data_IF_521117170228
#
_entry.id   IF_521117170228
#
_cell.length_a   1.000
_cell.length_b   1.000
_cell.length_c   1.000
_cell.angle_alpha   90.00
_cell.angle_beta   90.00
_cell.angle_gamma   90.00
#
_symmetry.space_group_name_H-M   'P 1'
#
loop_
_entity.id
_entity.type
_entity.pdbx_description
1 polymer ?
#
# COMPACT_ATOMS: atom_id res chain seq x y z
N UNK A 1 11.50 -1.58 17.08
CA UNK A 1 12.08 -1.98 15.16
C UNK A 1 10.46 -1.39 14.29
N UNK A 2 10.91 -0.36 13.54
CA UNK A 2 10.18 0.31 12.50
C UNK A 2 10.00 -0.74 11.58
N UNK A 3 8.03 -1.23 11.62
CA UNK A 3 7.89 -2.41 10.56
C UNK A 3 7.90 -1.90 9.21
N UNK A 4 7.94 -2.70 8.21
CA UNK A 4 8.19 -1.95 7.01
C UNK A 4 6.77 -0.85 6.69
N UNK A 5 6.79 -0.15 5.70
CA UNK A 5 5.91 0.49 4.92
C UNK A 5 4.67 0.00 4.96
N UNK A 6 4.43 -1.35 4.47
CA UNK A 6 3.31 -2.60 4.26
C UNK A 6 2.75 -2.83 6.01
N UNK A 7 3.72 -3.45 6.57
CA UNK A 7 2.84 -3.71 7.67
C UNK A 7 2.19 -2.39 8.55
N UNK A 8 3.08 -0.88 8.68
CA UNK A 8 2.65 0.26 9.17
C UNK A 8 1.17 0.49 8.36
N UNK A 9 1.01 0.22 7.31
CA UNK A 9 -0.07 0.41 6.30
C UNK A 9 -1.04 -0.69 6.64
N UNK A 10 -0.99 -2.15 6.53
CA UNK A 10 -1.61 -3.01 7.63
C UNK A 10 -2.83 -2.71 9.22
N UNK A 11 -1.81 -1.84 9.86
CA UNK A 11 -1.81 -1.60 11.37
C UNK A 11 -2.39 -0.38 10.95
N UNK A 12 -2.45 0.62 10.28
CA UNK A 12 -3.26 1.57 10.18
C UNK A 12 -4.46 1.55 9.69
N UNK A 13 -4.59 0.66 8.33
CA UNK A 13 -5.92 0.30 7.97
C UNK A 13 -6.89 -0.83 8.73
N UNK A 14 -6.31 -1.42 9.60
CA UNK A 14 -6.86 -2.19 11.00
C UNK A 14 -7.66 -1.14 11.82
N UNK A 15 -6.84 -0.18 12.26
CA UNK A 15 -7.38 1.00 12.67
C UNK A 15 -8.57 1.92 12.10
N UNK A 16 -8.14 2.10 10.74
CA UNK A 16 -8.85 2.65 10.08
C UNK A 16 -10.56 2.60 9.99
N UNK A 17 -10.49 0.89 9.62
CA UNK A 17 -11.50 0.06 9.58
C UNK A 17 -12.36 0.48 10.94
N UNK A 18 -11.56 -0.03 12.08
CA UNK A 18 -12.31 0.12 13.44
C UNK A 18 -13.24 1.71 13.51
N UNK A 19 -12.75 2.19 12.99
CA UNK A 19 -12.81 4.06 13.12
C UNK A 19 -14.17 4.28 12.56
N UNK A 20 -13.99 4.10 11.18
CA UNK A 20 -14.80 4.44 9.66
C UNK A 20 -15.39 3.36 9.60
N UNK A 21 -15.35 2.36 9.73
CA UNK A 21 -15.77 0.92 9.29
C UNK A 21 -15.35 0.44 7.91
N UNK A 22 -15.62 -0.78 7.67
CA UNK A 22 -15.41 -1.57 6.54
C UNK A 22 -15.62 -1.27 5.38
N UNK A 23 -16.45 -0.23 4.93
CA UNK A 23 -16.86 0.43 3.39
C UNK A 23 -15.64 1.23 2.98
N UNK A 24 -15.22 2.56 4.00
CA UNK A 24 -14.25 2.93 4.42
C UNK A 24 -12.69 2.57 3.98
N UNK A 25 -12.75 1.15 4.78
CA UNK A 25 -11.34 0.55 4.82
C UNK A 25 -11.39 -0.31 3.41
N UNK A 26 -12.03 -0.44 2.44
CA UNK A 26 -12.10 -1.51 1.48
C UNK A 26 -12.34 -0.32 0.33
N UNK A 27 -12.67 1.17 0.72
CA UNK A 27 -12.67 1.78 -0.25
C UNK A 27 -10.67 2.11 -0.94
N UNK A 28 -9.93 2.19 0.54
CA UNK A 28 -8.51 2.16 0.73
C UNK A 28 -8.00 1.26 0.07
N UNK A 29 -8.33 -0.19 0.52
CA UNK A 29 -7.60 -1.51 -0.58
C UNK A 29 -7.74 -1.61 -1.98
N UNK A 30 -8.80 -1.12 -2.32
CA UNK A 30 -9.22 -1.06 -3.86
C UNK A 30 -8.02 0.16 -4.87
N UNK A 31 -7.98 1.13 -3.65
CA UNK A 31 -7.01 2.47 -4.06
C UNK A 31 -6.09 1.43 -4.19
N UNK A 32 -5.49 0.89 -2.95
CA UNK A 32 -4.04 -0.14 -2.98
C UNK A 32 -3.55 -0.72 -4.10
N UNK A 33 -4.64 -1.41 -4.38
CA UNK A 33 -5.01 -2.70 -5.53
C UNK A 33 -4.51 -1.73 -6.63
N UNK A 34 -5.77 -0.75 -7.11
CA UNK A 34 -5.01 -0.27 -8.20
C UNK A 34 -3.94 0.22 -8.41
N UNK A 35 -3.46 1.30 -7.68
CA UNK A 35 -2.24 1.58 -7.77
C UNK A 35 -0.98 0.73 -7.57
N UNK A 36 -1.44 -0.65 -7.09
CA UNK A 36 -0.31 -1.87 -7.45
C UNK A 36 -0.51 -2.69 -8.89
N UNK A 37 -1.57 -2.53 -9.42
CA UNK A 37 -2.09 -3.36 -10.72
C UNK A 37 -1.21 -2.32 -12.23
N UNK A 38 -0.86 -0.81 -11.43
CA UNK A 38 -0.46 0.29 -12.48
C UNK A 38 0.72 0.07 -12.60
N UNK A 39 1.53 0.27 -10.90
CA UNK A 39 2.92 -0.05 -11.15
C UNK A 39 3.33 -1.16 -11.48
N UNK A 40 2.73 -2.27 -11.34
CA UNK A 40 3.11 -3.91 -11.99
C UNK A 40 2.93 -3.67 -13.71
N UNK A 41 2.17 -3.06 -14.10
CA UNK A 41 1.63 -2.64 -15.68
C UNK A 41 3.06 -1.51 -16.39
N UNK A 42 3.32 -0.47 -15.72
CA UNK A 42 4.51 0.25 -15.96
C UNK A 42 5.60 -0.31 -15.46
N UNK A 43 6.02 -1.32 -14.28
CA UNK A 43 7.01 -1.77 -14.45
C UNK A 43 7.51 -3.26 -15.15
N UNK A 44 6.21 -3.85 -15.59
CA UNK A 44 6.49 -5.01 -16.41
C UNK A 44 7.46 -5.22 -17.28
N UNK A 45 7.76 -3.89 -18.42
CA UNK A 45 8.90 -4.48 -19.06
C UNK A 45 9.82 -4.24 -19.04
N UNK A 46 10.45 -2.79 -17.41
CA UNK A 46 11.73 -3.08 -16.74
C UNK A 46 12.19 -4.26 -15.42
N UNK A 47 11.10 -5.41 -15.56
CA UNK A 47 11.37 -6.28 -14.43
C UNK A 47 11.10 -7.34 -14.88
N UNK A 48 10.85 -7.68 -15.98
CA UNK A 48 10.56 -9.05 -16.53
C UNK A 48 11.87 -10.11 -16.57
N UNK A 49 12.46 -9.31 -16.88
CA UNK A 49 13.87 -10.28 -17.17
C UNK A 49 14.84 -10.75 -16.32
N UNK A 50 14.14 -10.29 -14.27
CA UNK A 50 14.34 -10.60 -13.25
C UNK A 50 13.95 -12.19 -12.50
N UNK A 51 14.52 -12.67 -11.56
CA UNK A 51 14.03 -13.77 -10.92
C UNK A 51 12.61 -13.65 -10.17
N UNK A 52 11.66 -14.14 -9.77
CA UNK A 52 10.63 -13.71 -9.39
C UNK A 52 10.75 -13.13 -7.73
N UNK A 53 12.06 -13.77 -6.77
CA UNK A 53 12.10 -12.75 -5.43
C UNK A 53 12.57 -11.34 -5.98
N UNK A 54 13.11 -11.22 -6.59
CA UNK A 54 13.86 -9.66 -6.95
C UNK A 54 12.64 -8.67 -7.25
N UNK A 55 11.70 -9.85 -8.86
CA UNK A 55 10.76 -8.68 -9.05
C UNK A 55 9.43 -8.68 -7.88
N UNK A 56 9.59 -9.20 -6.91
CA UNK A 56 8.71 -9.15 -5.44
C UNK A 56 9.54 -7.59 -4.62
N UNK A 57 11.19 -7.74 -4.80
CA UNK A 57 11.77 -6.81 -3.85
C UNK A 57 11.47 -5.36 -4.51
N UNK A 58 11.34 -5.54 -5.63
CA UNK A 58 11.36 -4.44 -6.41
C UNK A 58 10.23 -3.35 -6.27
N UNK A 59 9.27 -4.12 -6.66
CA UNK A 59 7.97 -4.21 -6.52
C UNK A 59 7.38 -3.47 -5.03
N UNK A 60 8.03 -4.09 -3.94
CA UNK A 60 7.74 -3.76 -2.79
C UNK A 60 8.41 -2.46 -2.45
N UNK A 61 9.30 -2.16 -2.89
CA UNK A 61 10.61 -0.50 -3.07
C UNK A 61 9.71 0.29 -3.76
N UNK A 62 9.10 -0.24 -4.77
CA UNK A 62 8.17 0.49 -5.70
C UNK A 62 6.74 1.02 -4.84
N UNK A 63 6.14 0.02 -4.27
CA UNK A 63 4.84 0.61 -3.70
C UNK A 63 5.11 1.09 -2.00
N UNK A 64 6.39 1.82 -1.61
CA UNK A 64 6.59 1.97 -0.66
C UNK A 64 6.20 3.57 -0.34
N UNK A 65 6.36 4.05 -1.65
CA UNK A 65 5.29 5.89 -1.66
C UNK A 65 3.90 5.55 -1.47
N UNK A 66 2.96 4.71 -2.14
CA UNK A 66 2.34 4.25 -2.20
C UNK A 66 1.19 3.70 -0.60
N UNK A 67 1.96 3.02 -0.18
CA UNK A 67 2.05 2.87 1.18
C UNK A 67 1.87 4.05 2.09
N UNK A 68 2.87 4.69 1.78
CA UNK A 68 2.82 6.13 3.07
C UNK A 68 1.31 6.98 2.40
N UNK A 69 1.55 6.98 1.29
CA UNK A 69 0.47 7.95 0.76
C UNK A 69 -0.77 7.59 1.44
N UNK A 70 -1.46 6.78 1.16
CA UNK A 70 -2.26 6.09 1.95
C UNK A 70 -2.38 5.86 2.74
N UNK A 71 -1.70 5.88 4.09
CA UNK A 71 -1.56 5.96 5.72
C UNK A 71 -1.81 7.45 5.90
N UNK A 72 -1.21 8.29 5.05
CA UNK A 72 -1.21 9.91 5.28
C UNK A 72 -2.67 10.21 5.20
N UNK A 73 -3.45 9.15 3.98
CA UNK A 73 -5.15 9.77 3.28
C UNK A 73 -5.76 9.07 4.84
N UNK A 74 -5.17 8.05 5.32
CA UNK A 74 -6.31 7.75 6.76
C UNK A 74 -5.65 8.65 7.05
N UNK A 75 -4.98 9.20 7.87
CA UNK A 75 -4.94 9.54 8.84
C UNK A 75 -4.96 11.50 8.70
N UNK A 76 -5.10 11.92 7.63
CA UNK A 76 -5.79 13.06 6.94
C UNK A 76 -7.32 13.02 7.44
N UNK A 77 -8.01 11.76 7.35
CA UNK A 77 -9.31 11.32 7.64
C UNK A 77 -9.91 11.29 8.74
N UNK A 78 -8.64 11.57 9.60
CA UNK A 78 -8.89 11.43 10.98
C UNK A 78 -8.37 10.80 11.74
N UNK A 79 -7.64 9.74 11.40
CA UNK A 79 -7.18 8.49 12.04
C UNK A 79 -6.27 9.48 12.93
N UNK A 80 -5.84 10.05 12.86
CA UNK A 80 -5.25 11.11 14.10
C UNK A 80 -5.60 11.89 14.82
N UNK A 81 -6.18 11.68 15.98
CA UNK A 81 -6.97 12.42 16.61
C UNK A 81 -6.31 11.59 18.16
#
# INVERSE_FOLDING_TARGET
MEGSSREKFLHTLVQYQEKFGPEKASAIQERFRQERERVVAESASEIDWFPSWKKNQILESLLEKTYRDLIQEMQREGLSR
#
